data_IF_613517177575
#
_entry.id   IF_613517177575
#
_cell.length_a   1.000
_cell.length_b   1.000
_cell.length_c   1.000
_cell.angle_alpha   90.00
_cell.angle_beta   90.00
_cell.angle_gamma   90.00
#
_symmetry.space_group_name_H-M   'P 1'
#
loop_
_entity.id
_entity.type
_entity.pdbx_description
1 polymer ?
#
# COMPACT_ATOMS: atom_id res chain seq x y z
N UNK A 1 -29.01 11.91 20.55
CA UNK A 1 -28.34 11.79 21.43
C UNK A 1 -26.59 12.36 20.87
N UNK A 2 -26.57 13.92 21.30
CA UNK A 2 -25.09 14.27 21.01
C UNK A 2 -24.25 13.78 20.21
N UNK A 3 -24.48 14.76 19.01
CA UNK A 3 -23.08 14.54 18.38
C UNK A 3 -21.81 15.55 18.65
N UNK A 4 -20.66 14.66 19.56
CA UNK A 4 -19.45 15.36 19.57
C UNK A 4 -18.53 15.59 18.11
N UNK A 5 -18.83 16.91 18.26
CA UNK A 5 -18.04 17.45 17.06
C UNK A 5 -16.62 17.70 17.23
N UNK A 6 -15.75 16.88 16.84
CA UNK A 6 -14.34 16.74 16.71
C UNK A 6 -13.90 18.16 15.66
N UNK A 7 -12.99 18.84 16.44
CA UNK A 7 -12.67 20.10 16.06
C UNK A 7 -11.32 20.21 14.54
N UNK A 8 -12.11 20.75 13.34
CA UNK A 8 -10.91 20.86 11.89
C UNK A 8 -9.97 21.17 12.51
N UNK A 9 -8.81 21.06 11.91
CA UNK A 9 -7.49 21.26 11.67
C UNK A 9 -7.39 22.63 10.36
N UNK A 10 -6.55 23.63 11.37
CA UNK A 10 -6.65 24.85 10.63
C UNK A 10 -6.10 24.70 9.40
N UNK A 11 -5.59 25.20 8.40
CA UNK A 11 -4.30 25.01 7.51
C UNK A 11 -4.16 26.53 7.72
N UNK A 12 -2.62 26.82 6.88
CA UNK A 12 -1.32 27.97 7.38
C UNK A 12 -2.05 29.54 6.89
N UNK A 13 -3.05 29.47 6.47
CA UNK A 13 -3.69 30.58 6.12
C UNK A 13 -5.48 30.77 6.92
N UNK A 14 -5.26 30.14 8.28
CA UNK A 14 -6.54 30.38 8.71
C UNK A 14 -7.51 30.21 8.19
N UNK A 15 -7.74 29.79 6.97
CA UNK A 15 -9.61 29.48 6.10
C UNK A 15 -9.85 27.78 6.61
N UNK A 16 -10.67 27.68 7.06
CA UNK A 16 -11.45 26.19 6.63
C UNK A 16 -11.01 25.54 5.00
N UNK A 17 -10.31 24.65 5.54
CA UNK A 17 -9.69 23.91 3.80
C UNK A 17 -10.85 23.07 3.46
N UNK A 18 -11.09 23.31 2.29
CA UNK A 18 -12.30 23.51 1.23
C UNK A 18 -12.56 21.97 0.80
N UNK A 19 -11.19 20.99 1.52
CA UNK A 19 -11.35 19.62 1.09
C UNK A 19 -11.67 19.03 2.75
N UNK A 20 -12.01 19.39 3.93
CA UNK A 20 -12.29 18.81 5.41
C UNK A 20 -13.59 18.42 5.00
N UNK A 21 -14.68 17.69 3.95
CA UNK A 21 -15.61 16.74 3.91
C UNK A 21 -15.42 15.57 5.37
N UNK A 22 -16.19 16.54 6.08
CA UNK A 22 -16.63 15.05 7.21
C UNK A 22 -16.95 14.29 6.52
N UNK A 23 -16.41 13.10 6.75
CA UNK A 23 -16.66 11.67 6.47
C UNK A 23 -18.16 11.27 6.64
N UNK A 24 -19.42 10.84 6.13
CA UNK A 24 -20.96 10.79 6.51
C UNK A 24 -20.56 8.99 5.67
N UNK A 25 -21.30 8.43 6.67
CA UNK A 25 -22.03 7.04 6.21
C UNK A 25 -23.25 6.76 6.76
N UNK A 26 -23.99 6.00 5.96
CA UNK A 26 -25.24 5.88 6.36
C UNK A 26 -25.56 4.54 7.05
N UNK A 27 -25.86 3.96 8.11
CA UNK A 27 -26.43 2.69 8.44
C UNK A 27 -27.43 1.86 8.16
N UNK A 28 -27.16 0.99 7.10
CA UNK A 28 -28.15 -0.21 7.10
C UNK A 28 -28.70 0.69 5.79
N UNK A 29 -28.09 1.90 4.88
CA UNK A 29 -28.67 2.34 3.28
C UNK A 29 -27.36 2.12 2.65
N UNK A 30 -27.27 0.91 1.90
CA UNK A 30 -26.17 0.52 0.67
C UNK A 30 -26.62 1.60 -0.27
N UNK A 31 -27.74 1.52 -0.72
CA UNK A 31 -27.76 2.80 -2.07
C UNK A 31 -27.23 4.14 -1.55
N UNK A 32 -27.61 4.63 -0.78
CA UNK A 32 -26.68 6.03 0.02
C UNK A 32 -25.22 5.95 0.07
N UNK A 33 -24.83 4.87 0.49
CA UNK A 33 -23.68 4.60 0.80
C UNK A 33 -22.52 4.73 -0.19
N UNK A 34 -23.32 3.81 -1.55
CA UNK A 34 -22.97 3.54 -2.75
C UNK A 34 -22.90 5.13 -3.35
N UNK A 35 -23.83 5.68 -3.33
CA UNK A 35 -23.56 6.71 -4.12
C UNK A 35 -22.40 7.74 -3.41
N UNK A 36 -22.29 7.91 -1.81
CA UNK A 36 -21.11 8.51 -1.24
C UNK A 36 -19.98 8.07 -1.44
N UNK A 37 -19.43 6.56 -1.64
CA UNK A 37 -18.31 5.86 -2.06
C UNK A 37 -18.10 6.57 -3.83
N UNK A 38 -18.69 6.77 -4.74
CA UNK A 38 -18.63 7.22 -6.06
C UNK A 38 -18.62 8.72 -5.91
N UNK A 39 -19.36 9.43 -5.39
CA UNK A 39 -18.79 10.91 -4.64
C UNK A 39 -17.67 11.22 -4.32
N UNK A 40 -17.71 10.77 -2.84
CA UNK A 40 -16.65 10.96 -2.74
C UNK A 40 -15.02 10.40 -2.71
N UNK A 41 -15.33 9.57 -3.84
CA UNK A 41 -14.25 8.52 -4.33
C UNK A 41 -13.27 7.39 -3.13
N UNK A 42 -14.36 6.89 -2.40
CA UNK A 42 -13.56 6.19 -1.32
C UNK A 42 -12.46 5.36 -1.32
N UNK A 43 -11.71 5.10 -1.12
CA UNK A 43 -10.51 3.68 -1.46
C UNK A 43 -11.39 2.61 -1.19
N UNK A 44 -10.91 1.30 -1.97
CA UNK A 44 -10.74 0.36 -1.28
C UNK A 44 -10.00 -0.45 -0.42
N UNK A 45 -10.35 -1.22 0.36
CA UNK A 45 -9.17 -2.29 1.87
C UNK A 45 -8.60 -2.82 1.28
N UNK A 46 -7.70 -2.50 -0.47
CA UNK A 46 -6.91 -3.50 -0.47
C UNK A 46 -5.58 -2.74 0.08
N UNK A 47 -4.63 -3.40 0.56
CA UNK A 47 -3.01 -3.34 1.38
C UNK A 47 -2.50 -3.73 0.03
N UNK A 48 -1.11 -3.00 -0.17
CA UNK A 48 0.10 -3.19 -0.90
C UNK A 48 0.87 -2.77 -0.54
N UNK A 49 1.82 -3.86 0.51
CA UNK A 49 3.38 -3.09 0.54
C UNK A 49 4.45 -3.55 0.33
N UNK A 50 4.15 -4.21 -1.02
CA UNK A 50 4.97 -4.57 -2.37
C UNK A 50 5.70 -2.96 -2.75
N UNK A 51 7.19 -2.52 -3.22
CA UNK A 51 7.48 -1.66 -4.11
C UNK A 51 7.53 -1.38 -5.03
N UNK A 52 7.60 -2.71 -5.99
CA UNK A 52 7.60 -2.69 -7.23
C UNK A 52 6.71 -3.42 -8.08
N UNK A 53 5.85 -2.94 -9.08
CA UNK A 53 5.39 -3.53 -9.83
C UNK A 53 6.33 -4.40 -11.04
N UNK A 54 5.68 -5.73 -11.41
CA UNK A 54 6.66 -6.44 -12.56
C UNK A 54 7.09 -4.95 -13.76
N UNK A 55 6.83 -4.07 -13.69
CA UNK A 55 7.05 -2.97 -15.07
C UNK A 55 8.24 -2.29 -14.35
N UNK A 56 7.64 -1.85 -13.37
CA UNK A 56 8.66 -0.67 -12.16
C UNK A 56 10.11 -1.28 -11.70
N UNK A 57 9.84 -3.04 -11.81
CA UNK A 57 11.23 -3.16 -10.83
C UNK A 57 12.75 -2.51 -11.24
N UNK A 58 13.12 -3.19 -12.67
CA UNK A 58 13.78 -3.16 -13.17
C UNK A 58 14.66 -1.30 -13.27
N UNK A 59 13.96 -0.09 -13.58
CA UNK A 59 14.01 1.04 -13.86
C UNK A 59 14.37 1.43 -12.34
N UNK A 60 13.47 1.01 -12.04
CA UNK A 60 13.75 1.64 -9.97
C UNK A 60 14.77 1.41 -8.93
N UNK A 61 14.88 -0.18 -9.23
CA UNK A 61 15.85 -0.61 -8.79
C UNK A 61 17.60 -0.56 -9.28
N UNK A 62 17.38 0.31 -10.45
CA UNK A 62 18.44 0.43 -11.09
C UNK A 62 18.76 2.00 -10.76
N UNK A 63 17.91 2.48 -10.66
CA UNK A 63 17.77 4.22 -10.11
C UNK A 63 18.08 4.16 -8.41
N UNK A 64 18.35 3.03 -8.04
CA UNK A 64 18.02 2.87 -6.67
C UNK A 64 19.57 2.47 -6.24
N UNK A 65 19.83 1.50 -6.86
CA UNK A 65 21.36 0.98 -7.48
C UNK A 65 22.21 2.26 -7.52
N UNK A 66 22.39 3.18 -8.44
CA UNK A 66 22.89 4.12 -9.14
C UNK A 66 22.43 5.34 -7.91
N UNK A 67 21.63 5.41 -7.45
CA UNK A 67 21.82 6.73 -6.29
C UNK A 67 22.76 6.56 -5.13
N UNK A 68 23.55 5.43 -5.07
CA UNK A 68 24.68 5.40 -4.11
C UNK A 68 25.97 5.93 -4.75
N UNK A 69 26.77 6.93 -4.28
CA UNK A 69 27.54 7.69 -4.96
C UNK A 69 29.09 6.86 -5.42
N UNK A 70 29.39 5.59 -5.00
CA UNK A 70 30.55 4.61 -5.18
C UNK A 70 29.96 3.81 -6.24
N UNK A 71 28.76 3.71 -6.78
CA UNK A 71 28.38 2.80 -7.60
C UNK A 71 27.76 3.95 -9.28
N UNK A 72 27.71 5.12 -9.02
CA UNK A 72 28.08 6.24 -9.64
C UNK A 72 29.97 6.52 -10.83
N UNK A 73 30.33 6.47 -9.31
CA UNK A 73 31.86 6.69 -9.53
C UNK A 73 32.63 5.14 -10.20
N UNK A 74 32.26 3.85 -10.29
CA UNK A 74 32.46 2.89 -10.88
C UNK A 74 31.84 2.76 -12.12
N UNK A 75 30.52 2.94 -12.08
CA UNK A 75 30.25 3.53 -13.69
C UNK A 75 30.62 4.30 -13.97
N UNK A 76 31.38 5.33 -13.94
CA UNK A 76 31.93 6.38 -14.81
C UNK A 76 33.32 5.97 -15.22
N UNK A 77 34.11 5.23 -14.33
CA UNK A 77 35.47 4.53 -14.27
C UNK A 77 35.40 3.69 -15.45
N UNK A 78 34.35 2.76 -15.21
CA UNK A 78 33.93 1.29 -16.25
C UNK A 78 33.34 1.97 -17.94
N UNK A 79 32.81 3.34 -17.73
CA UNK A 79 32.87 3.58 -19.13
C UNK A 79 33.37 4.06 -20.02
N UNK A 80 34.60 5.08 -18.78
CA UNK A 80 35.66 5.25 -19.57
C UNK A 80 36.87 4.00 -19.90
N UNK A 81 36.80 3.42 -19.13
CA UNK A 81 38.10 1.72 -19.33
C UNK A 81 37.51 1.40 -20.51
N UNK A 82 35.74 1.23 -20.69
CA UNK A 82 36.00 1.13 -21.72
C UNK A 82 35.92 1.44 -23.04
N UNK A 83 35.71 2.80 -23.52
CA UNK A 83 35.86 3.36 -24.36
C UNK A 83 37.26 4.13 -24.94
N UNK A 84 37.91 3.54 -23.81
CA UNK A 84 39.72 4.08 -24.35
C UNK A 84 40.46 2.80 -23.96
N UNK A 85 41.76 3.01 -24.72
CA UNK A 85 42.49 1.88 -24.77
C UNK A 85 43.77 2.27 -24.28
N UNK A 86 43.66 3.25 -23.16
CA UNK A 86 44.65 3.68 -22.30
C UNK A 86 44.91 3.42 -21.14
N UNK A 87 43.94 2.14 -20.56
CA UNK A 87 43.36 1.79 -19.37
C UNK A 87 44.89 0.52 -19.37
N UNK A 88 45.62 0.29 -18.72
CA UNK A 88 46.63 -0.36 -18.34
C UNK A 88 46.43 -2.19 -17.80
N UNK A 89 44.89 -1.67 -17.27
CA UNK A 89 44.04 -2.79 -17.04
C UNK A 89 43.20 -3.02 -18.32
N UNK A 90 42.29 -4.72 -18.15
CA UNK A 90 41.55 -5.08 -18.75
C UNK A 90 40.22 -4.10 -18.69
N UNK A 91 40.00 -3.95 -19.99
CA UNK A 91 38.65 -3.45 -19.89
C UNK A 91 37.42 -3.49 -19.54
N UNK A 92 37.38 -5.04 -18.92
CA UNK A 92 36.40 -5.60 -18.00
C UNK A 92 36.50 -5.48 -16.51
N UNK A 93 37.73 -5.30 -16.29
CA UNK A 93 38.05 -5.27 -14.45
C UNK A 93 37.43 -4.67 -13.88
N UNK A 94 36.52 -3.34 -14.14
CA UNK A 94 35.73 -2.21 -13.39
C UNK A 94 33.83 -2.87 -13.94
N UNK A 95 33.96 -3.21 -14.50
CA UNK A 95 32.47 -3.10 -15.27
C UNK A 95 31.79 -4.50 -14.60
N UNK A 96 32.64 -5.78 -14.78
CA UNK A 96 32.24 -7.15 -14.07
C UNK A 96 31.96 -7.22 -12.69
N UNK A 97 32.93 -6.69 -12.23
CA UNK A 97 32.55 -6.93 -10.51
C UNK A 97 31.23 -5.29 -9.97
N UNK A 98 30.93 -4.60 -10.73
CA UNK A 98 29.63 -3.71 -10.69
C UNK A 98 28.58 -4.36 -11.42
N UNK A 99 28.51 -5.22 -12.46
CA UNK A 99 27.47 -6.32 -13.12
C UNK A 99 26.97 -7.11 -11.92
N UNK A 100 28.20 -7.70 -11.93
CA UNK A 100 27.77 -8.99 -10.60
C UNK A 100 27.33 -8.39 -9.37
N UNK A 101 27.79 -7.24 -8.64
CA UNK A 101 27.02 -6.24 -7.58
C UNK A 101 25.45 -5.99 -8.33
N UNK A 102 25.55 -5.70 -8.91
CA UNK A 102 24.06 -5.05 -9.96
C UNK A 102 23.18 -6.64 -9.61
N UNK A 103 23.48 -7.58 -10.29
CA UNK A 103 22.72 -8.58 -10.32
C UNK A 103 22.46 -9.00 -9.60
N UNK A 104 23.17 -9.28 -8.04
CA UNK A 104 23.04 -9.84 -6.80
C UNK A 104 22.52 -9.11 -5.99
N UNK A 105 22.00 -7.32 -6.09
CA UNK A 105 21.77 -6.61 -5.61
C UNK A 105 20.19 -7.00 -5.78
N UNK A 106 19.58 -6.73 -7.22
CA UNK A 106 18.41 -7.30 -7.54
C UNK A 106 17.70 -8.22 -7.45
N UNK A 107 18.52 -9.31 -7.76
CA UNK A 107 17.73 -10.58 -7.35
C UNK A 107 17.51 -10.74 -5.83
N UNK A 108 18.16 -10.23 -4.94
CA UNK A 108 17.78 -10.15 -2.98
C UNK A 108 16.47 -9.23 -3.41
N UNK A 109 16.77 -8.12 -4.01
CA UNK A 109 15.41 -6.62 -4.03
C UNK A 109 14.00 -7.62 -4.22
N UNK A 110 14.44 -8.55 -5.50
CA UNK A 110 13.45 -9.45 -6.37
C UNK A 110 12.36 -10.26 -5.15
N UNK A 111 13.40 -11.64 -4.39
CA UNK A 111 13.05 -12.07 -3.44
C UNK A 111 12.14 -11.14 -2.55
N UNK A 112 13.09 -10.27 -1.91
CA UNK A 112 12.04 -9.98 -0.82
C UNK A 112 10.80 -9.10 -1.16
N UNK A 113 10.65 -8.33 -2.38
CA UNK A 113 9.07 -7.93 -2.81
C UNK A 113 8.62 -8.94 -3.26
N UNK A 114 8.74 -9.86 -3.98
CA UNK A 114 8.10 -11.15 -4.23
C UNK A 114 7.52 -11.16 -2.46
N UNK A 115 8.12 -11.91 -1.74
CA UNK A 115 7.54 -11.89 -0.41
C UNK A 115 6.73 -11.16 0.34
N UNK A 116 6.49 -9.79 -0.20
CA UNK A 116 5.37 -8.94 0.22
C UNK A 116 4.51 -9.24 -0.82
N UNK A 117 4.58 -9.18 -1.72
CA UNK A 117 3.05 -9.30 -2.58
C UNK A 117 2.77 -10.88 -1.92
N UNK A 118 3.54 -11.87 -1.64
CA UNK A 118 2.29 -12.84 -1.48
C UNK A 118 1.78 -12.73 -0.14
N UNK A 119 2.52 -12.11 0.46
CA UNK A 119 1.66 -11.19 2.35
C UNK A 119 0.49 -10.54 1.92
N UNK A 120 0.98 -9.67 1.35
CA UNK A 120 -0.09 -8.65 0.79
C UNK A 120 -1.44 -9.30 0.52
N UNK A 121 -1.34 -10.26 -0.73
CA UNK A 121 -1.97 -11.05 -1.42
C UNK A 121 -3.31 -12.23 -0.17
N UNK A 122 -2.20 -12.90 0.46
CA UNK A 122 -2.85 -13.26 1.47
C UNK A 122 -3.83 -12.54 2.65
N UNK A 123 -3.44 -11.39 3.14
CA UNK A 123 -3.84 -10.44 4.01
C UNK A 123 -5.55 -9.87 3.28
N UNK A 124 -5.42 -10.04 1.51
CA UNK A 124 -6.00 -9.29 1.20
C UNK A 124 -7.33 -9.85 0.94
N UNK A 125 -6.90 -11.36 0.59
CA UNK A 125 -8.08 -12.41 0.50
C UNK A 125 -8.19 -13.04 2.27
N UNK A 126 -8.39 -12.66 3.16
CA UNK A 126 -8.88 -12.74 3.96
C UNK A 126 -10.00 -13.08 4.06
N UNK A 127 -10.85 -13.84 4.87
CA UNK A 127 -11.96 -13.63 4.90
C UNK A 127 -13.15 -12.92 6.10
N UNK A 128 -13.79 -11.96 5.80
CA UNK A 128 -14.86 -11.63 7.24
C UNK A 128 -16.02 -11.53 6.90
N UNK A 129 -16.72 -11.20 7.80
CA UNK A 129 -18.85 -11.50 7.66
C UNK A 129 -19.09 -10.41 7.46
N UNK A 130 -19.87 -9.74 6.33
CA UNK A 130 -20.76 -8.85 6.46
C UNK A 130 -22.28 -8.93 5.95
N UNK A 131 -23.11 -8.40 7.13
CA UNK A 131 -24.11 -8.00 7.27
C UNK A 131 -25.26 -7.74 6.03
N UNK A 132 -25.83 -8.47 5.35
CA UNK A 132 -26.04 -8.29 4.11
C UNK A 132 -27.73 -7.00 4.05
N UNK A 133 -28.07 -6.67 2.99
CA UNK A 133 -29.15 -5.56 3.20
C UNK A 133 -30.71 -6.58 3.55
N UNK A 134 -30.40 -8.05 3.14
CA UNK A 134 -31.62 -9.12 3.47
C UNK A 134 -31.44 -9.50 4.98
N UNK A 135 -30.18 -9.25 6.06
CA UNK A 135 -30.30 -9.98 6.75
C UNK A 135 -29.23 -10.67 7.15
N UNK A 136 -28.83 -11.59 5.88
CA UNK A 136 -28.04 -12.71 6.09
C UNK A 136 -26.58 -12.51 6.31
N UNK A 137 -25.90 -13.09 7.29
CA UNK A 137 -24.32 -12.77 6.98
C UNK A 137 -23.72 -13.42 5.83
N UNK A 138 -23.16 -12.78 5.18
CA UNK A 138 -22.06 -13.03 3.99
C UNK A 138 -20.78 -12.85 3.82
N UNK A 139 -19.74 -14.28 3.32
CA UNK A 139 -18.20 -13.93 3.48
C UNK A 139 -17.71 -12.89 2.46
N UNK A 140 -17.05 -12.30 2.53
CA UNK A 140 -16.56 -11.47 1.96
C UNK A 140 -14.98 -11.25 2.22
N UNK A 141 -13.81 -10.90 1.15
CA UNK A 141 -12.26 -10.97 1.11
C UNK A 141 -12.28 -9.24 1.58
N UNK A 142 -11.65 -9.27 2.46
CA UNK A 142 -11.19 -7.74 3.09
C UNK A 142 -10.72 -7.04 2.34
N UNK A 143 -9.85 -7.44 0.92
CA UNK A 143 -9.88 -6.51 -0.36
C UNK A 143 -11.11 -5.93 -0.64
N UNK A 144 -12.06 -6.39 -0.50
CA UNK A 144 -13.56 -5.92 -1.00
C UNK A 144 -14.70 -5.71 -0.10
N UNK A 145 -13.73 -5.33 1.39
CA UNK A 145 -14.75 -4.65 2.64
C UNK A 145 -14.95 -2.61 1.77
N UNK A 146 -15.88 -2.48 2.15
CA UNK A 146 -16.12 -0.91 1.91
C UNK A 146 -16.85 -0.15 2.93
N UNK A 147 -16.77 1.30 2.78
CA UNK A 147 -16.78 1.48 3.77
C UNK A 147 -18.76 2.41 3.65
N UNK A 148 -19.07 1.20 5.38
CA UNK A 148 -20.63 1.62 5.77
C UNK A 148 -21.09 0.18 5.28
N UNK A 149 -19.82 -0.86 5.22
CA UNK A 149 -20.30 -2.44 5.36
C UNK A 149 -20.38 -2.54 7.26
N UNK A 150 -21.87 -3.41 7.60
CA UNK A 150 -21.71 -3.81 8.55
C UNK A 150 -21.09 -5.12 8.78
N UNK A 151 -19.90 -4.99 9.78
CA UNK A 151 -19.08 -6.18 10.31
C UNK A 151 -19.64 -7.20 11.49
N UNK A 152 -19.58 -8.21 11.50
CA UNK A 152 -19.69 -9.85 12.08
C UNK A 152 -18.31 -10.15 12.48
N UNK A 153 -17.67 -9.28 13.55
CA UNK A 153 -16.35 -10.22 14.08
C UNK A 153 -16.92 -11.39 15.18
N UNK A 154 -16.02 -12.45 15.36
CA UNK A 154 -15.90 -13.36 15.78
C UNK A 154 -14.88 -13.59 16.78
N UNK A 155 -14.56 -14.24 18.02
CA UNK A 155 -13.54 -13.91 19.23
C UNK A 155 -12.49 -14.62 18.00
N UNK A 156 -11.15 -13.74 18.36
CA UNK A 156 -10.24 -13.45 17.70
C UNK A 156 -10.24 -13.47 16.15
N UNK A 157 -11.07 -12.64 15.31
CA UNK A 157 -11.17 -12.61 14.31
C UNK A 157 -10.06 -10.86 14.26
N UNK A 158 -9.06 -10.94 13.81
CA UNK A 158 -8.84 -9.28 13.83
C UNK A 158 -9.47 -8.24 12.57
N UNK A 159 -9.59 -7.25 13.28
CA UNK A 159 -10.49 -5.63 12.51
C UNK A 159 -9.88 -5.40 11.16
N UNK A 160 -10.81 -6.04 9.96
CA UNK A 160 -10.15 -5.88 8.38
C UNK A 160 -10.10 -4.62 8.09
N UNK A 161 -10.43 -3.19 8.56
CA UNK A 161 -10.66 -1.47 9.07
C UNK A 161 -10.96 -1.15 10.23
N UNK A 162 -10.65 0.11 10.30
CA UNK A 162 -11.27 1.27 11.23
C UNK A 162 -12.75 0.70 11.39
N UNK A 163 -13.35 0.70 12.42
CA UNK A 163 -14.49 -0.10 12.58
C UNK A 163 -15.05 0.74 13.94
N UNK A 164 -16.37 1.17 13.55
CA UNK A 164 -17.27 1.81 14.96
C UNK A 164 -17.82 0.68 15.44
N UNK A 165 -17.96 -0.08 16.82
CA UNK A 165 -18.54 -1.04 17.57
C UNK A 165 -19.84 -0.65 17.97
N UNK A 166 -20.51 -1.16 17.06
CA UNK A 166 -22.30 -1.15 17.57
C UNK A 166 -22.93 -1.87 18.73
N UNK A 167 -22.44 -3.36 18.71
CA UNK A 167 -22.95 -3.91 20.24
C UNK A 167 -21.54 -5.52 20.03
N UNK A 168 -21.55 -5.69 21.75
CA UNK A 168 -20.67 -6.56 21.62
C UNK A 168 -21.80 -7.80 22.28
N UNK A 169 -21.29 -9.06 22.63
CA UNK A 169 -21.85 -9.91 23.09
C UNK A 169 -21.88 -9.99 24.93
N UNK A 170 -20.93 -9.17 25.15
CA UNK A 170 -21.34 -8.94 26.67
C UNK A 170 -22.29 -8.18 27.02
N UNK A 171 -23.17 -8.25 28.20
CA UNK A 171 -24.16 -7.59 28.48
C UNK A 171 -24.02 -5.86 28.56
N UNK A 172 -22.52 -5.21 28.85
CA UNK A 172 -22.25 -3.87 29.16
C UNK A 172 -21.66 -3.18 27.73
N UNK A 173 -21.22 -3.76 26.89
CA UNK A 173 -20.86 -2.84 26.09
C UNK A 173 -19.40 -3.03 25.09
#
# INVERSE_FOLDING_TARGET
MSMSSVYPRKDKTGKPAEEDAVRCTFVNDDVKNRELRAKFKYTNNWVSTSKYTIVSFVPKTLFEFFRVIANMYFLFISIIQLASDWSPTNKYTTAGPLLIVLIVSMIKQAIEDKKRHDADGIQNCRICHVLGSDGSIQDKPWQHVEVGDILFLKDKDEMPADVLILATSEEEG
#
